data_IF_446514664913
#
_entry.id   IF_446514664913
#
_cell.length_a   1.000
_cell.length_b   1.000
_cell.length_c   1.000
_cell.angle_alpha   90.00
_cell.angle_beta   90.00
_cell.angle_gamma   90.00
#
_symmetry.space_group_name_H-M   'P 1'
#
loop_
_entity.id
_entity.type
_entity.pdbx_description
1 polymer ?
#
# COMPACT_ATOMS: atom_id res chain seq x y z
N UNK A 1 7.87 -57.24 44.93
CA UNK A 1 8.10 -56.04 45.01
C UNK A 1 7.97 -55.16 43.64
N UNK A 2 6.80 -55.34 43.01
CA UNK A 2 7.22 -54.63 41.73
C UNK A 2 6.88 -53.38 41.98
N UNK A 3 7.93 -52.83 41.10
CA UNK A 3 7.35 -51.44 40.65
C UNK A 3 7.18 -50.82 39.05
N UNK A 4 6.22 -50.30 38.98
CA UNK A 4 5.61 -50.22 37.69
C UNK A 4 6.14 -48.57 37.70
N UNK A 5 7.28 -48.37 36.60
CA UNK A 5 7.82 -47.35 36.43
C UNK A 5 6.78 -46.68 35.27
N UNK A 6 6.17 -45.81 35.09
CA UNK A 6 5.26 -45.00 34.28
C UNK A 6 6.09 -44.19 33.60
N UNK A 7 6.50 -44.27 32.50
CA UNK A 7 6.89 -43.46 31.58
C UNK A 7 5.81 -42.41 30.43
N UNK A 8 6.03 -41.37 31.34
CA UNK A 8 5.12 -40.08 30.71
C UNK A 8 5.23 -39.55 29.64
N UNK A 9 4.93 -40.32 28.48
CA UNK A 9 5.21 -39.54 27.09
C UNK A 9 4.68 -37.69 26.96
N UNK A 10 5.48 -36.88 26.77
CA UNK A 10 5.06 -35.43 26.84
C UNK A 10 4.82 -35.33 25.40
N UNK A 11 4.06 -35.55 24.59
CA UNK A 11 3.93 -34.83 23.53
C UNK A 11 3.55 -32.97 23.04
N UNK A 12 4.76 -32.88 22.78
CA UNK A 12 4.95 -31.58 21.88
C UNK A 12 3.73 -31.17 21.14
N UNK A 13 2.98 -30.93 21.18
CA UNK A 13 2.17 -30.18 19.94
C UNK A 13 3.00 -28.84 19.24
N UNK A 14 3.48 -29.22 18.33
CA UNK A 14 4.26 -27.88 17.77
C UNK A 14 2.63 -27.43 16.80
N UNK A 15 2.47 -26.03 17.38
CA UNK A 15 1.18 -25.69 16.91
C UNK A 15 2.36 -25.19 15.65
N UNK A 16 1.82 -25.24 14.27
CA UNK A 16 2.20 -24.36 13.27
C UNK A 16 1.68 -23.17 13.10
N UNK A 17 2.08 -22.01 13.23
CA UNK A 17 1.39 -21.22 13.12
C UNK A 17 1.31 -20.45 11.46
N UNK A 18 0.55 -20.56 10.96
CA UNK A 18 0.14 -20.54 9.83
C UNK A 18 0.45 -18.65 9.70
N UNK A 19 1.87 -18.44 8.99
CA UNK A 19 1.95 -17.17 8.77
C UNK A 19 1.28 -17.12 7.35
N UNK A 20 0.32 -15.98 7.34
CA UNK A 20 -0.79 -16.06 6.39
C UNK A 20 0.66 -14.83 5.45
N UNK A 21 1.01 -15.52 4.50
CA UNK A 21 1.87 -14.91 3.56
C UNK A 21 0.88 -13.75 2.90
N UNK A 22 0.71 -12.50 3.46
CA UNK A 22 0.33 -11.02 3.22
C UNK A 22 0.66 -10.88 1.57
N UNK A 23 -0.49 -11.10 1.00
CA UNK A 23 -0.54 -11.20 -0.58
C UNK A 23 -0.15 -9.89 -0.97
N UNK A 24 1.01 -10.22 -1.90
CA UNK A 24 1.59 -9.01 -2.69
C UNK A 24 1.37 -9.01 -4.09
N UNK A 25 0.82 -8.04 -4.53
CA UNK A 25 0.79 -7.63 -5.92
C UNK A 25 1.57 -7.55 -7.15
N UNK A 26 1.74 -7.90 -8.19
CA UNK A 26 2.67 -7.07 -9.75
C UNK A 26 3.18 -5.93 -9.46
N UNK A 27 4.67 -5.63 -9.31
CA UNK A 27 5.11 -4.77 -9.22
C UNK A 27 5.25 -3.98 -10.74
N UNK A 28 5.30 -2.32 -11.06
CA UNK A 28 5.88 -1.62 -11.95
C UNK A 28 7.00 -0.51 -11.37
N UNK A 29 7.89 -0.14 -12.06
CA UNK A 29 8.57 0.82 -11.80
C UNK A 29 8.41 1.80 -12.20
N UNK A 30 7.97 2.70 -11.30
CA UNK A 30 7.57 4.50 -11.31
C UNK A 30 8.85 5.30 -11.75
N UNK A 31 8.73 6.40 -12.37
CA UNK A 31 9.58 7.44 -11.95
C UNK A 31 9.17 8.28 -11.62
N UNK A 32 9.78 9.34 -10.91
CA UNK A 32 9.23 10.84 -10.89
C UNK A 32 10.77 11.88 -10.79
N UNK A 33 11.04 12.60 -11.35
CA UNK A 33 12.38 13.06 -12.02
C UNK A 33 13.27 11.98 -12.17
N UNK A 34 14.11 12.16 -11.06
CA UNK A 34 15.34 11.31 -10.64
C UNK A 34 15.14 9.98 -9.96
N UNK A 35 14.00 10.10 -9.25
CA UNK A 35 13.68 8.83 -8.25
C UNK A 35 12.27 8.28 -9.41
N UNK A 36 13.45 6.70 -8.58
CA UNK A 36 12.77 5.49 -9.09
C UNK A 36 11.91 5.03 -7.86
N UNK A 37 10.77 4.66 -8.06
CA UNK A 37 9.94 3.88 -7.10
C UNK A 37 9.63 2.53 -7.30
N UNK A 38 9.24 1.81 -6.92
CA UNK A 38 8.89 0.19 -6.69
C UNK A 38 7.28 0.00 -6.38
N UNK A 39 6.85 0.28 -7.58
CA UNK A 39 5.13 0.66 -6.72
C UNK A 39 3.97 -0.95 -7.29
N UNK A 40 3.84 -1.49 -6.28
CA UNK A 40 2.53 -2.79 -6.62
C UNK A 40 1.72 -1.97 -7.37
N UNK A 41 0.62 -2.57 -8.21
CA UNK A 41 -0.33 -2.47 -9.36
C UNK A 41 -1.37 -2.92 -8.27
N UNK A 42 -2.58 -2.28 -8.33
CA UNK A 42 -3.75 -2.29 -8.12
C UNK A 42 -4.73 -1.89 -8.95
N UNK A 43 -5.26 -3.01 -9.75
CA UNK A 43 -5.82 -2.85 -11.21
C UNK A 43 -7.10 -2.87 -11.12
N UNK A 44 -7.65 -4.13 -10.17
CA UNK A 44 -9.08 -4.94 -9.89
C UNK A 44 -9.99 -4.18 -8.94
N UNK A 45 -11.22 -4.38 -8.76
CA UNK A 45 -12.01 -3.59 -7.79
C UNK A 45 -11.58 -3.88 -5.55
N UNK A 46 -11.39 -5.64 -6.00
CA UNK A 46 -10.64 -6.25 -4.82
C UNK A 46 -9.41 -6.12 -4.20
N UNK A 47 -8.54 -5.66 -5.63
CA UNK A 47 -6.85 -4.96 -4.76
C UNK A 47 -6.63 -3.66 -4.72
N UNK A 48 -7.69 -3.03 -5.55
CA UNK A 48 -7.86 -1.40 -4.66
C UNK A 48 -8.53 -1.17 -3.31
N UNK A 49 -9.49 -2.10 -3.20
CA UNK A 49 -10.38 -2.28 -1.77
C UNK A 49 -9.18 -2.84 -0.79
N UNK A 50 -8.40 -3.86 -1.25
CA UNK A 50 -7.40 -4.42 0.09
C UNK A 50 -6.29 -3.28 0.18
N UNK A 51 -5.65 -2.76 -1.16
CA UNK A 51 -4.73 -1.82 -1.02
C UNK A 51 -3.37 -2.23 -0.24
N UNK A 52 -2.87 -1.55 0.65
CA UNK A 52 -1.74 -1.88 1.86
C UNK A 52 -2.19 -2.22 3.07
N UNK A 53 -3.24 -2.56 3.46
CA UNK A 53 -4.24 -3.05 4.52
C UNK A 53 -3.16 -4.01 5.19
N UNK A 54 -2.86 -4.42 5.95
CA UNK A 54 -2.18 -5.02 6.79
C UNK A 54 -0.65 -5.05 6.91
N UNK A 55 -0.24 -4.20 5.98
CA UNK A 55 1.57 -4.02 6.15
C UNK A 55 2.13 -3.72 7.25
N UNK A 56 2.91 -4.36 7.56
CA UNK A 56 3.42 -3.81 8.81
C UNK A 56 4.57 -2.69 8.82
N UNK A 57 4.73 -2.74 7.29
CA UNK A 57 6.06 -1.76 7.20
C UNK A 57 6.04 -1.75 5.24
N UNK A 58 6.48 -0.95 5.03
CA UNK A 58 6.80 0.00 3.47
C UNK A 58 8.10 0.23 3.29
N UNK A 59 8.84 -0.51 2.52
CA UNK A 59 10.28 -0.38 1.75
C UNK A 59 10.45 1.44 1.37
N UNK A 60 11.69 1.85 1.89
CA UNK A 60 11.59 3.59 1.25
C UNK A 60 11.36 3.86 0.08
N UNK A 61 11.71 3.12 -0.90
CA UNK A 61 11.00 3.63 -2.13
C UNK A 61 10.20 2.56 -2.83
N UNK A 62 9.13 1.93 -2.31
CA UNK A 62 8.19 1.57 -2.07
C UNK A 62 7.08 1.89 -2.20
N UNK A 63 6.28 1.66 -2.71
CA UNK A 63 4.53 2.13 -2.83
C UNK A 63 3.51 1.32 -3.46
N UNK A 64 2.17 1.92 -3.54
CA UNK A 64 1.01 0.92 -4.70
C UNK A 64 0.40 1.86 -5.01
N UNK A 65 0.42 2.27 -6.39
CA UNK A 65 -0.48 2.24 -7.39
C UNK A 65 -1.80 2.02 -7.69
N UNK A 66 -2.63 2.86 -7.71
CA UNK A 66 -4.22 1.98 -7.52
C UNK A 66 -4.39 3.23 -9.05
N UNK A 67 -4.89 2.08 -10.33
CA UNK A 67 -5.48 2.34 -11.14
C UNK A 67 -6.98 2.53 -11.20
N UNK A 68 -7.50 3.36 -11.69
CA UNK A 68 -8.81 3.30 -11.62
C UNK A 68 -8.96 3.04 -13.09
N UNK A 69 -10.63 2.64 -13.64
CA UNK A 69 -11.02 2.15 -15.09
C UNK A 69 -10.82 3.89 -15.88
N UNK A 70 -11.60 4.51 -15.39
CA UNK A 70 -11.43 5.86 -16.13
C UNK A 70 -11.77 7.05 -14.77
N UNK A 71 -11.30 7.83 -15.35
CA UNK A 71 -10.75 9.32 -14.33
C UNK A 71 -12.03 10.11 -13.98
N UNK A 72 -12.03 9.57 -12.85
CA UNK A 72 -13.38 10.11 -11.72
C UNK A 72 -13.09 10.62 -10.10
N UNK A 73 -14.41 11.14 -9.73
CA UNK A 73 -13.69 11.82 -8.16
C UNK A 73 -13.08 10.83 -7.37
N UNK A 74 -12.39 10.34 -6.40
CA UNK A 74 -11.80 9.35 -5.90
C UNK A 74 -11.12 9.78 -4.80
N UNK A 75 -11.77 9.20 -3.69
CA UNK A 75 -10.96 9.55 -2.28
C UNK A 75 -10.54 7.75 -1.47
N UNK A 76 -9.22 8.20 -0.74
CA UNK A 76 -8.75 6.99 0.10
C UNK A 76 -9.03 6.97 1.47
N UNK A 77 -9.09 5.94 1.95
CA UNK A 77 -9.29 5.82 3.73
C UNK A 77 -8.16 5.18 4.15
N UNK A 78 -7.84 4.93 5.57
CA UNK A 78 -6.73 4.21 5.93
C UNK A 78 -7.04 3.13 7.19
N UNK A 79 -8.29 2.58 6.60
CA UNK A 79 -9.04 1.52 7.24
C UNK A 79 -8.00 -0.12 7.60
N UNK A 80 -7.73 -0.54 8.79
CA UNK A 80 -6.80 -1.74 8.38
C UNK A 80 -5.52 -1.38 8.13
N UNK A 81 -5.53 0.22 7.87
CA UNK A 81 -3.92 0.69 7.15
C UNK A 81 -2.63 0.31 8.37
N UNK A 82 -1.54 0.13 8.66
CA UNK A 82 -0.97 -0.03 10.07
C UNK A 82 0.09 1.48 9.74
N UNK A 83 0.67 1.10 8.45
CA UNK A 83 1.97 2.34 8.27
C UNK A 83 0.78 3.48 7.57
N UNK A 84 1.73 4.83 8.55
CA UNK A 84 1.95 6.18 7.85
C UNK A 84 2.07 6.50 6.27
N UNK A 85 1.15 6.98 5.85
CA UNK A 85 0.67 6.73 4.29
C UNK A 85 1.04 8.39 3.76
N UNK A 86 1.57 8.93 2.88
CA UNK A 86 0.85 9.70 2.07
C UNK A 86 0.48 9.59 0.36
N UNK A 87 -0.87 10.14 -0.04
CA UNK A 87 -1.49 9.95 -1.45
C UNK A 87 -1.25 10.87 -1.71
N UNK A 88 -0.23 10.44 -3.42
CA UNK A 88 -0.63 11.58 -4.61
C UNK A 88 -1.67 10.68 -5.60
N UNK A 89 -2.54 12.18 -5.89
CA UNK A 89 -4.13 11.87 -6.73
C UNK A 89 -2.96 12.36 -8.14
N UNK A 90 -3.11 11.31 -9.17
CA UNK A 90 -2.86 11.92 -10.60
C UNK A 90 -4.18 11.92 -11.58
N UNK A 91 -4.15 12.89 -12.60
CA UNK A 91 -4.80 12.86 -13.70
C UNK A 91 -4.95 12.01 -15.00
N UNK A 92 -5.42 12.07 -15.91
CA UNK A 92 -5.23 10.69 -17.13
C UNK A 92 -3.81 10.94 -17.60
N UNK A 93 -2.78 12.39 -17.37
CA UNK A 93 -1.86 12.48 -18.32
C UNK A 93 -0.61 12.05 -17.34
N UNK A 94 -1.09 11.76 -16.33
CA UNK A 94 0.65 11.17 -15.06
C UNK A 94 0.55 12.70 -14.25
N UNK A 95 -0.45 13.52 -14.61
CA UNK A 95 0.15 15.03 -13.38
C UNK A 95 -0.28 14.42 -12.25
N UNK A 96 0.36 14.85 -11.13
CA UNK A 96 -0.05 14.76 -9.55
C UNK A 96 -1.35 16.35 -9.20
N UNK A 97 -2.61 15.90 -9.14
CA UNK A 97 -3.17 16.65 -8.57
C UNK A 97 -3.12 17.40 -7.23
N UNK A 98 -2.83 16.49 -6.39
CA UNK A 98 -2.89 16.97 -5.01
C UNK A 98 -1.89 15.77 -4.27
N UNK A 99 -1.83 16.36 -3.34
CA UNK A 99 -0.93 15.04 -2.30
C UNK A 99 -1.60 15.10 -0.85
N UNK A 100 -2.22 14.13 -0.20
CA UNK A 100 -2.44 13.94 1.28
C UNK A 100 -1.81 13.57 2.29
N UNK A 101 -1.51 13.86 3.34
CA UNK A 101 -0.67 12.90 4.42
C UNK A 101 -2.43 12.09 5.20
N UNK A 102 -1.72 10.74 5.72
CA UNK A 102 -2.43 9.80 5.87
C UNK A 102 -2.89 9.09 7.19
N UNK A 103 -3.32 9.13 8.19
CA UNK A 103 -3.25 8.89 9.82
C UNK A 103 -3.23 6.87 9.42
N UNK A 104 -2.86 6.64 10.24
CA UNK A 104 -3.26 5.06 10.44
C UNK A 104 -4.13 4.75 10.71
N UNK A 105 -5.25 3.60 10.66
CA UNK A 105 -6.22 3.00 11.18
C UNK A 105 -7.39 4.04 11.12
N UNK A 106 -7.46 5.16 10.42
CA UNK A 106 -8.46 6.27 10.20
C UNK A 106 -9.54 5.92 9.20
N UNK A 107 -10.80 6.28 9.21
CA UNK A 107 -11.82 6.02 7.90
C UNK A 107 -11.96 7.59 7.19
N UNK A 108 -11.41 8.47 7.50
CA UNK A 108 -11.38 9.76 7.12
C UNK A 108 -11.07 9.82 5.59
N UNK A 109 -11.99 10.50 4.91
CA UNK A 109 -11.69 10.43 2.97
C UNK A 109 -10.67 11.36 2.76
N UNK A 110 -9.64 10.90 2.08
CA UNK A 110 -8.77 11.77 1.74
C UNK A 110 -8.94 11.88 0.10
N UNK A 111 -9.48 12.94 -0.37
CA UNK A 111 -9.80 12.60 -2.01
C UNK A 111 -9.23 14.23 -2.52
N UNK A 112 -9.04 13.34 -4.13
CA UNK A 112 -8.76 13.99 -5.12
C UNK A 112 -9.69 15.49 -5.49
N UNK A 113 -8.74 16.72 -5.77
CA UNK A 113 -9.29 17.76 -6.03
C UNK A 113 -9.93 17.93 -7.16
N UNK A 114 -9.29 16.96 -8.21
CA UNK A 114 -9.78 16.99 -9.42
C UNK A 114 -10.08 15.54 -9.86
N UNK A 115 -11.17 15.11 -10.97
CA UNK A 115 -10.89 13.86 -11.48
C UNK A 115 -9.62 12.86 -11.26
N UNK A 116 -9.62 11.89 -11.11
CA UNK A 116 -8.03 11.28 -10.74
C UNK A 116 -8.26 9.70 -11.58
N UNK A 117 -7.16 9.68 -12.76
CA UNK A 117 -7.21 8.15 -13.16
C UNK A 117 -6.18 7.12 -12.06
N UNK A 118 -5.06 7.74 -11.13
CA UNK A 118 -4.41 7.27 -10.74
C UNK A 118 -4.61 7.56 -9.28
N UNK A 119 -4.22 6.89 -8.16
CA UNK A 119 -3.37 7.36 -6.87
C UNK A 119 -2.16 6.37 -6.46
N UNK A 120 -1.07 7.17 -6.04
CA UNK A 120 -0.15 6.68 -5.54
C UNK A 120 0.19 6.73 -3.87
N UNK A 121 0.46 5.69 -3.66
CA UNK A 121 0.21 5.35 -1.80
C UNK A 121 2.09 5.41 -1.47
N UNK A 122 2.77 6.51 -0.60
CA UNK A 122 4.07 6.15 -0.17
C UNK A 122 4.06 6.37 0.91
N UNK A 123 4.99 5.81 1.83
CA UNK A 123 5.06 6.45 3.31
C UNK A 123 5.55 7.78 3.34
N UNK A 124 4.58 8.09 4.07
CA UNK A 124 4.02 9.45 4.74
C UNK A 124 5.59 9.76 5.05
N UNK A 125 5.14 11.06 4.22
CA UNK A 125 6.41 12.55 4.03
C UNK A 125 7.64 12.35 2.72
N UNK A 126 7.03 10.99 2.21
CA UNK A 126 7.82 11.03 1.33
C UNK A 126 8.16 11.87 0.31
N UNK A 127 7.20 12.37 -0.16
CA UNK A 127 6.89 13.47 -1.22
C UNK A 127 7.29 14.72 -0.88
N UNK A 128 7.04 14.62 0.23
CA UNK A 128 7.91 16.31 1.12
C UNK A 128 9.46 16.13 0.58
N UNK A 129 9.87 14.55 1.20
CA UNK A 129 11.33 14.97 1.62
C UNK A 129 12.03 14.55 0.15
N UNK A 130 11.41 14.11 -1.12
CA UNK A 130 11.75 14.23 -2.29
C UNK A 130 11.42 15.71 -3.39
N UNK A 131 10.94 16.31 -2.43
CA UNK A 131 10.60 17.79 -3.20
C UNK A 131 9.21 17.92 -4.65
N UNK A 132 8.64 16.49 -4.24
CA UNK A 132 7.87 16.37 -5.32
C UNK A 132 6.07 17.02 -4.58
N UNK A 133 5.77 17.89 -5.44
CA UNK A 133 4.52 18.45 -5.52
C UNK A 133 3.31 18.38 -6.46
N UNK A 134 2.28 19.41 -6.45
CA UNK A 134 1.25 19.25 -7.08
C UNK A 134 1.82 19.39 -8.84
N UNK A 135 1.28 19.06 -9.86
CA UNK A 135 1.89 19.90 -11.39
C UNK A 135 3.05 18.68 -12.03
N UNK A 136 3.58 17.80 -10.79
CA UNK A 136 4.88 17.01 -11.01
C UNK A 136 4.57 15.69 -12.12
N UNK A 137 5.17 15.62 -13.01
CA UNK A 137 4.71 13.99 -14.02
C UNK A 137 5.09 12.92 -13.23
N UNK A 138 4.86 11.90 -13.25
CA UNK A 138 4.77 10.56 -13.00
C UNK A 138 4.88 10.19 -14.42
N UNK A 139 6.18 8.87 -14.93
CA UNK A 139 5.97 8.34 -15.39
C UNK A 139 6.09 6.72 -15.07
N UNK A 140 5.76 5.57 -16.38
CA UNK A 140 5.49 4.40 -16.06
C UNK A 140 4.26 4.01 -15.44
N UNK A 141 3.23 5.10 -15.55
CA UNK A 141 1.75 4.57 -14.88
C UNK A 141 1.41 3.56 -15.40
N UNK A 142 0.91 2.37 -14.92
CA UNK A 142 0.06 1.29 -15.46
C UNK A 142 -0.92 1.44 -16.62
N UNK A 143 -1.20 1.35 -18.02
CA UNK A 143 -2.07 1.15 -18.73
C UNK A 143 -3.76 0.83 -18.95
#
# INVERSE_FOLDING_TARGET
>A
MNTFRFAALLTSALFLQDASAQQRFPTTTLNIGIHLIQAEVALRDEERAQGLMFREQLGQNEGMVFRFPESRPVCMWMKNTLVPLSVAFIDDGGTIINIEDMQPQTQDAHCAKKPARYALEMNQGWFRQKNVKPGTKIGGLPK
#
